data_IF_345234231422
#
_entry.id   IF_345234231422
#
_cell.length_a   1.000
_cell.length_b   1.000
_cell.length_c   1.000
_cell.angle_alpha   90.00
_cell.angle_beta   90.00
_cell.angle_gamma   90.00
#
_symmetry.space_group_name_H-M   'P 1'
#
loop_
_entity.id
_entity.type
_entity.pdbx_description
1 polymer ?
#
# COMPACT_ATOMS: atom_id res chain seq x y z
N UNK A 1 -29.12 8.52 -26.46
CA UNK A 1 -27.89 7.99 -27.57
C UNK A 1 -27.15 7.01 -25.92
N UNK A 2 -27.48 5.63 -26.42
CA UNK A 2 -26.63 4.53 -25.76
C UNK A 2 -25.06 4.70 -25.87
N UNK A 3 -24.20 4.82 -24.74
CA UNK A 3 -23.15 5.00 -24.81
C UNK A 3 -22.99 3.68 -23.82
N UNK A 4 -21.43 3.10 -23.92
CA UNK A 4 -20.56 2.22 -23.37
C UNK A 4 -21.41 2.22 -22.07
N UNK A 5 -21.54 3.36 -21.21
CA UNK A 5 -22.05 3.05 -19.63
C UNK A 5 -23.21 2.80 -19.71
N UNK A 6 -23.93 3.29 -20.58
CA UNK A 6 -25.60 2.85 -20.37
C UNK A 6 -26.06 1.44 -21.09
N UNK A 7 -25.27 0.84 -21.40
CA UNK A 7 -25.35 -0.92 -21.78
C UNK A 7 -25.37 -1.43 -20.21
N UNK A 8 -24.95 -0.93 -18.92
CA UNK A 8 -25.08 -1.74 -18.42
C UNK A 8 -26.00 -1.64 -17.28
N UNK A 9 -27.39 -0.73 -17.65
CA UNK A 9 -28.61 -0.66 -17.30
C UNK A 9 -29.45 -1.97 -17.36
N UNK A 10 -28.98 -2.65 -18.42
CA UNK A 10 -29.42 -3.85 -18.65
C UNK A 10 -28.83 -5.24 -18.62
N UNK A 11 -27.62 -5.12 -17.34
CA UNK A 11 -26.99 -5.99 -16.80
C UNK A 11 -27.23 -6.17 -15.52
N UNK A 12 -28.23 -7.34 -15.04
CA UNK A 12 -27.83 -7.60 -13.41
C UNK A 12 -26.96 -7.80 -12.20
N UNK A 13 -26.34 -8.57 -13.30
CA UNK A 13 -25.04 -9.25 -12.17
C UNK A 13 -24.02 -8.87 -12.92
N UNK A 14 -22.60 -8.27 -13.01
CA UNK A 14 -21.31 -8.41 -13.55
C UNK A 14 -20.29 -9.82 -13.59
N UNK A 15 -19.90 -10.34 -14.07
CA UNK A 15 -19.18 -11.85 -13.66
C UNK A 15 -17.44 -11.44 -13.78
N UNK A 16 -16.66 -11.21 -13.30
CA UNK A 16 -15.17 -10.92 -13.21
C UNK A 16 -14.45 -11.88 -13.46
N UNK A 17 -14.02 -11.86 -14.56
CA UNK A 17 -12.74 -12.82 -15.05
C UNK A 17 -11.86 -13.23 -14.31
N UNK A 18 -11.35 -14.32 -14.14
CA UNK A 18 -9.74 -14.53 -13.01
C UNK A 18 -8.97 -15.51 -14.27
N UNK A 19 -7.42 -15.66 -14.23
CA UNK A 19 -6.96 -15.01 -13.65
C UNK A 19 -6.66 -13.12 -13.20
N UNK A 20 -7.01 -12.78 -14.02
CA UNK A 20 -7.02 -11.44 -13.69
C UNK A 20 -8.38 -10.74 -14.02
N UNK A 21 -8.63 -10.30 -13.19
CA UNK A 21 -9.81 -9.42 -12.76
C UNK A 21 -10.08 -8.00 -13.60
N UNK A 22 -11.45 -7.81 -13.80
CA UNK A 22 -11.75 -5.99 -14.22
C UNK A 22 -10.57 -5.29 -12.72
N UNK A 23 -10.78 -4.24 -13.31
CA UNK A 23 -10.28 -2.64 -12.45
C UNK A 23 -11.38 -1.90 -13.45
N UNK A 24 -11.21 -0.88 -14.45
CA UNK A 24 -12.41 -0.10 -15.04
C UNK A 24 -13.72 -0.47 -15.00
N UNK A 25 -13.43 -1.30 -15.62
CA UNK A 25 -14.57 -2.18 -16.04
C UNK A 25 -15.50 -3.00 -14.96
N UNK A 26 -15.13 -2.79 -13.75
CA UNK A 26 -15.38 -3.14 -12.14
C UNK A 26 -16.23 -1.99 -12.00
N UNK A 27 -15.36 -0.64 -11.91
CA UNK A 27 -15.68 0.38 -11.40
C UNK A 27 -16.81 0.44 -11.95
N UNK A 28 -17.12 0.53 -13.33
CA UNK A 28 -17.84 1.27 -14.18
C UNK A 28 -19.25 0.81 -13.82
N UNK A 29 -19.21 -0.88 -13.50
CA UNK A 29 -20.00 -1.37 -13.14
C UNK A 29 -20.73 -1.27 -11.94
N UNK A 30 -19.95 -1.60 -10.78
CA UNK A 30 -20.65 -1.15 -9.30
C UNK A 30 -20.76 0.99 -9.70
N UNK A 31 -20.29 1.60 -10.35
CA UNK A 31 -20.98 3.09 -10.51
C UNK A 31 -22.37 2.93 -11.35
N UNK A 32 -22.48 2.25 -12.03
CA UNK A 32 -23.72 1.97 -12.50
C UNK A 32 -24.92 0.92 -12.27
N UNK A 33 -24.64 0.61 -11.11
CA UNK A 33 -25.56 0.11 -9.94
C UNK A 33 -25.37 -1.17 -10.26
N UNK A 34 -24.39 -2.00 -10.84
CA UNK A 34 -24.75 -3.87 -11.23
C UNK A 34 -23.29 -3.99 -10.31
N UNK A 35 -23.56 -4.56 -9.45
CA UNK A 35 -22.68 -6.03 -8.36
C UNK A 35 -21.81 -6.95 -9.57
N UNK A 36 -20.84 -7.16 -9.06
CA UNK A 36 -19.78 -7.57 -9.16
C UNK A 36 -19.50 -8.92 -8.87
N UNK A 37 -19.73 -9.65 -9.27
CA UNK A 37 -19.66 -11.55 -8.20
C UNK A 37 -17.23 -11.37 -9.16
N UNK A 38 -16.74 -11.71 -8.26
CA UNK A 38 -15.31 -12.12 -8.38
C UNK A 38 -14.82 -13.11 -7.91
N UNK A 39 -13.48 -13.49 -8.15
CA UNK A 39 -12.69 -14.66 -7.66
C UNK A 39 -11.64 -14.40 -6.92
N UNK A 40 -11.71 -14.71 -5.38
CA UNK A 40 -10.10 -14.58 -4.84
C UNK A 40 -9.32 -15.41 -5.14
N UNK A 41 -8.02 -14.65 -5.16
CA UNK A 41 -6.92 -15.30 -5.95
C UNK A 41 -5.58 -15.02 -5.02
N UNK A 42 -4.49 -15.41 -5.11
CA UNK A 42 -2.99 -15.34 -4.86
C UNK A 42 -2.20 -14.31 -5.13
N UNK A 43 -2.24 -13.40 -6.10
CA UNK A 43 -1.57 -12.64 -6.88
C UNK A 43 -2.89 -11.27 -6.65
N UNK A 44 -1.69 -10.08 -7.05
CA UNK A 44 -2.22 -8.89 -7.02
C UNK A 44 -3.89 -8.37 -8.01
N UNK A 45 -3.12 -9.38 -9.32
CA UNK A 45 -4.03 -8.76 -10.64
C UNK A 45 -5.76 -9.20 -10.10
N UNK A 46 -5.55 -10.23 -9.82
CA UNK A 46 -6.65 -11.23 -9.71
C UNK A 46 -7.90 -10.59 -8.72
N UNK A 47 -7.41 -10.21 -7.37
CA UNK A 47 -7.84 -9.32 -6.32
C UNK A 47 -7.83 -8.07 -6.74
N UNK A 48 -7.71 -7.50 -7.49
CA UNK A 48 -8.47 -5.79 -7.95
C UNK A 48 -9.91 -6.08 -7.61
N UNK A 49 -10.72 -6.63 -8.35
CA UNK A 49 -12.13 -7.08 -7.94
C UNK A 49 -12.61 -7.05 -6.04
N UNK A 50 -11.71 -7.96 -5.91
CA UNK A 50 -11.65 -8.42 -4.53
C UNK A 50 -11.60 -6.89 -3.42
N UNK A 51 -10.78 -6.27 -3.66
CA UNK A 51 -10.72 -5.14 -3.16
C UNK A 51 -11.31 -4.38 -3.69
N UNK A 52 -11.93 -3.88 -4.58
CA UNK A 52 -13.19 -3.49 -5.19
C UNK A 52 -14.59 -3.41 -4.45
N UNK A 53 -14.71 -4.96 -4.31
CA UNK A 53 -16.06 -5.36 -3.51
C UNK A 53 -16.31 -5.06 -1.71
N UNK A 54 -14.44 -5.26 -1.25
CA UNK A 54 -14.74 -4.73 -0.02
C UNK A 54 -14.80 -3.60 0.15
N UNK A 55 -13.86 -2.31 -0.41
CA UNK A 55 -14.02 -1.29 -0.59
C UNK A 55 -16.21 -0.56 -0.51
N UNK A 56 -16.63 -1.27 -1.40
CA UNK A 56 -17.85 -0.87 -0.95
C UNK A 56 -18.86 -1.99 -0.28
N UNK A 57 -18.50 -2.05 0.17
CA UNK A 57 -19.16 -3.10 1.26
C UNK A 57 -20.16 -4.46 0.64
N UNK A 58 -19.56 -5.04 -0.53
CA UNK A 58 -19.65 -5.98 -1.11
C UNK A 58 -18.92 -7.30 -0.76
N UNK A 59 -17.91 -7.61 0.15
CA UNK A 59 -17.09 -8.48 0.18
C UNK A 59 -17.47 -9.87 0.64
N UNK A 60 -18.63 -10.15 1.06
CA UNK A 60 -19.42 -11.12 1.68
C UNK A 60 -20.15 -12.22 0.84
N UNK A 61 -20.60 -11.10 -0.01
CA UNK A 61 -21.52 -11.54 -1.02
C UNK A 61 -21.41 -11.59 -2.59
N UNK A 62 -19.99 -11.33 -2.79
CA UNK A 62 -19.89 -10.79 -3.83
C UNK A 62 -18.18 -11.26 -3.95
N UNK A 63 -17.30 -12.13 -3.65
CA UNK A 63 -16.26 -12.73 -3.54
C UNK A 63 -16.30 -14.25 -3.38
N UNK A 64 -16.21 -14.92 -4.21
CA UNK A 64 -15.86 -16.12 -4.44
C UNK A 64 -14.63 -16.60 -3.84
N UNK A 65 -14.66 -17.60 -2.96
CA UNK A 65 -13.15 -18.43 -2.16
C UNK A 65 -12.43 -19.15 -3.02
N UNK A 66 -13.05 -19.81 -4.13
CA UNK A 66 -12.94 -20.65 -5.04
C UNK A 66 -14.24 -20.80 -6.12
N UNK A 67 -13.61 -21.70 -7.50
CA UNK A 67 -14.63 -21.45 -8.29
C UNK A 67 -15.98 -21.94 -8.05
N UNK A 68 -16.16 -23.22 -7.06
CA UNK A 68 -17.28 -23.73 -6.70
C UNK A 68 -18.19 -22.43 -6.13
N UNK A 69 -17.69 -21.42 -5.12
CA UNK A 69 -18.39 -20.78 -4.47
C UNK A 69 -18.59 -19.50 -4.85
N UNK A 70 -17.57 -19.04 -6.00
CA UNK A 70 -17.73 -18.21 -7.04
C UNK A 70 -19.10 -18.17 -8.36
N UNK A 71 -19.30 -19.82 -8.96
CA UNK A 71 -20.65 -20.67 -9.41
C UNK A 71 -21.57 -20.55 -8.68
N UNK A 72 -21.95 -21.05 -7.24
CA UNK A 72 -22.61 -20.87 -6.43
C UNK A 72 -23.60 -19.05 -5.90
N UNK A 73 -22.46 -18.32 -5.87
CA UNK A 73 -22.69 -16.67 -5.83
C UNK A 73 -23.26 -16.18 -7.28
N UNK A 74 -22.52 -16.85 -7.86
CA UNK A 74 -23.70 -16.87 -9.43
C UNK A 74 -25.06 -17.39 -9.47
N UNK A 75 -25.01 -18.69 -9.46
CA UNK A 75 -26.35 -18.99 -9.70
C UNK A 75 -27.51 -18.70 -8.81
N UNK A 76 -26.50 -18.32 -7.23
CA UNK A 76 -27.86 -17.53 -6.05
C UNK A 76 -28.36 -16.60 -6.73
N UNK A 77 -27.73 -15.49 -7.18
CA UNK A 77 -28.16 -13.93 -7.70
C UNK A 77 -28.82 -14.12 -9.15
N UNK A 78 -28.98 -14.78 -9.42
CA UNK A 78 -29.20 -15.28 -11.10
C UNK A 78 -30.67 -15.76 -10.63
N UNK A 79 -31.07 -16.10 -9.71
CA UNK A 79 -32.43 -16.86 -9.05
C UNK A 79 -33.66 -15.79 -8.36
N UNK A 80 -34.73 -15.62 -9.37
CA UNK A 80 -35.94 -15.03 -9.10
C UNK A 80 -36.04 -14.90 -7.63
N UNK A 81 -36.06 -15.67 -6.97
CA UNK A 81 -35.96 -15.86 -4.96
C UNK A 81 -35.50 -14.36 -4.94
N UNK A 82 -33.80 -14.13 -5.26
CA UNK A 82 -33.14 -13.09 -4.80
C UNK A 82 -33.28 -12.04 -5.41
N UNK A 83 -34.29 -11.85 -6.13
CA UNK A 83 -34.20 -10.76 -7.64
C UNK A 83 -34.52 -8.94 -6.59
N UNK A 84 -35.37 -9.25 -5.60
CA UNK A 84 -36.34 -8.02 -4.92
C UNK A 84 -35.15 -7.78 -4.22
N UNK A 85 -34.10 -8.51 -3.64
CA UNK A 85 -32.98 -7.94 -2.64
C UNK A 85 -31.88 -7.10 -4.07
N UNK A 86 -31.63 -8.12 -4.70
CA UNK A 86 -30.56 -7.34 -5.71
C UNK A 86 -31.12 -6.29 -6.04
N UNK A 87 -32.43 -6.35 -7.00
CA UNK A 87 -33.04 -4.93 -6.99
C UNK A 87 -32.94 -3.91 -6.00
N UNK A 88 -32.54 -3.91 -5.00
CA UNK A 88 -32.81 -2.44 -4.09
C UNK A 88 -31.46 -2.72 -3.34
N UNK A 89 -30.06 -3.45 -3.98
CA UNK A 89 -28.83 -3.16 -3.57
C UNK A 89 -28.24 -2.60 -5.06
N UNK A 90 -29.04 -2.93 -6.15
CA UNK A 90 -28.19 -1.88 -7.58
C UNK A 90 -29.03 -0.74 -7.32
N UNK A 91 -29.99 -0.40 -6.44
CA UNK A 91 -30.30 0.78 -6.65
C UNK A 91 -29.99 1.84 -5.87
N UNK A 92 -29.01 1.46 -4.97
CA UNK A 92 -28.27 1.95 -3.33
C UNK A 92 -27.08 2.03 -3.75
N UNK A 93 -25.80 0.53 -5.09
CA UNK A 93 -24.94 1.32 -4.88
C UNK A 93 -24.04 1.78 -5.17
N UNK A 94 -24.77 3.09 -6.58
CA UNK A 94 -24.08 4.37 -6.76
C UNK A 94 -23.39 5.00 -5.32
N UNK A 95 -24.74 5.52 -4.50
CA UNK A 95 -24.33 5.58 -3.43
C UNK A 95 -23.38 4.94 -2.20
N UNK A 96 -23.32 4.15 -2.27
CA UNK A 96 -22.76 3.28 -1.51
C UNK A 96 -21.12 2.97 -1.94
N UNK A 97 -20.97 3.43 -3.31
CA UNK A 97 -19.31 3.43 -4.41
C UNK A 97 -19.20 4.93 -3.94
N UNK A 98 -20.00 6.15 -3.98
CA UNK A 98 -19.79 7.43 -3.96
C UNK A 98 -19.23 8.06 -2.30
N UNK A 99 -20.22 6.95 -1.16
CA UNK A 99 -19.80 7.11 -0.18
C UNK A 99 -18.40 6.23 0.90
N UNK A 100 -17.74 5.31 -0.33
CA UNK A 100 -16.88 4.19 -0.01
C UNK A 100 -15.22 5.15 0.01
N UNK A 101 -14.71 4.56 0.12
CA UNK A 101 -13.04 4.69 0.20
C UNK A 101 -12.56 4.78 -1.17
N UNK A 102 -13.13 4.54 -2.28
CA UNK A 102 -12.49 4.10 -3.47
C UNK A 102 -12.73 5.74 -3.69
N UNK A 103 -13.88 7.22 -3.57
CA UNK A 103 -14.11 8.49 -3.89
C UNK A 103 -13.62 9.39 -2.64
N UNK A 104 -12.79 8.95 -1.70
CA UNK A 104 -12.52 9.76 -0.10
C UNK A 104 -11.04 10.31 -1.26
N UNK A 105 -10.83 11.15 -1.73
CA UNK A 105 -10.15 11.62 -2.64
C UNK A 105 -8.99 12.73 -1.77
N UNK A 106 -9.49 13.02 -0.42
CA UNK A 106 -8.63 13.81 0.43
C UNK A 106 -7.87 12.89 1.09
N UNK A 107 -7.85 11.91 2.21
CA UNK A 107 -7.52 11.53 2.56
C UNK A 107 -6.20 10.38 1.92
N UNK A 108 -6.91 9.91 0.63
CA UNK A 108 -5.92 9.20 -0.37
C UNK A 108 -5.08 10.41 -0.66
N UNK A 109 -4.80 11.00 -0.95
CA UNK A 109 -3.92 12.10 -1.70
C UNK A 109 -3.03 12.59 -0.24
N UNK A 110 -3.57 12.56 0.74
CA UNK A 110 -2.47 12.94 2.04
C UNK A 110 -1.73 11.79 2.19
N UNK A 111 -1.86 10.83 1.94
CA UNK A 111 -1.30 9.29 2.72
C UNK A 111 -0.32 9.22 1.83
N UNK A 112 -1.04 9.46 0.12
CA UNK A 112 0.18 9.42 -0.96
C UNK A 112 1.31 10.40 -1.14
N UNK A 113 0.90 11.55 -0.20
CA UNK A 113 2.24 12.91 -0.23
C UNK A 113 2.78 12.12 0.86
N UNK A 114 2.50 11.55 1.81
CA UNK A 114 3.61 11.01 2.89
C UNK A 114 4.23 10.19 2.85
N UNK A 115 3.99 9.11 1.90
CA UNK A 115 4.94 8.60 1.03
C UNK A 115 5.86 8.60 0.53
N UNK A 116 5.11 9.92 -0.70
CA UNK A 116 6.89 10.75 -1.71
C UNK A 116 7.06 10.95 -1.11
N UNK A 117 7.38 12.17 0.76
CA UNK A 117 7.76 12.68 0.83
C UNK A 117 8.79 11.77 1.92
N UNK A 118 8.05 10.62 2.45
CA UNK A 118 9.46 9.87 3.14
C UNK A 118 10.24 9.25 2.17
N UNK A 119 9.99 8.58 0.71
CA UNK A 119 10.52 8.25 -0.20
C UNK A 119 12.17 9.41 -0.59
N UNK A 120 11.74 10.25 -0.82
CA UNK A 120 11.86 11.80 -1.31
C UNK A 120 13.40 11.96 -0.25
N UNK A 121 12.98 11.92 1.26
CA UNK A 121 13.97 12.37 2.08
C UNK A 121 15.15 11.59 2.21
N UNK A 122 14.72 9.95 2.36
CA UNK A 122 15.61 8.87 2.26
C UNK A 122 16.03 8.97 1.16
N UNK A 123 15.91 9.75 -0.31
CA UNK A 123 16.60 9.69 -0.98
C UNK A 123 17.77 11.17 -1.15
N UNK A 124 17.43 11.94 -0.55
CA UNK A 124 18.52 13.20 -0.07
C UNK A 124 19.59 12.41 0.75
N UNK A 125 19.09 12.06 2.01
CA UNK A 125 19.87 11.36 2.78
C UNK A 125 20.81 10.33 2.40
N UNK A 126 20.71 9.63 1.33
CA UNK A 126 21.53 8.64 0.59
C UNK A 126 22.38 9.22 -0.47
N UNK A 127 22.08 10.33 -0.88
CA UNK A 127 22.69 11.35 -2.21
C UNK A 127 23.65 11.97 -1.11
N UNK A 128 23.04 12.50 0.18
CA UNK A 128 24.59 13.33 0.73
C UNK A 128 25.75 12.52 1.62
N UNK A 129 25.01 11.07 2.03
CA UNK A 129 25.70 10.48 2.62
C UNK A 129 27.25 9.74 1.54
N UNK A 130 26.14 9.68 0.20
CA UNK A 130 27.55 9.39 -0.91
C UNK A 130 28.29 10.76 -1.16
N UNK A 131 27.87 11.72 -1.44
CA UNK A 131 28.83 12.91 -1.65
C UNK A 131 29.96 13.02 -0.30
N UNK A 132 29.50 13.03 0.75
CA UNK A 132 30.88 12.89 1.69
C UNK A 132 31.24 11.73 2.06
N UNK A 133 31.18 10.31 1.27
CA UNK A 133 32.17 9.92 1.48
C UNK A 133 32.88 9.84 0.28
N UNK A 134 32.82 10.09 -0.82
CA UNK A 134 34.35 10.63 -1.79
C UNK A 134 34.76 12.10 -1.15
N UNK A 135 34.47 13.10 -0.60
CA UNK A 135 34.97 13.99 0.00
C UNK A 135 36.44 13.06 1.27
N UNK A 136 36.45 12.22 1.76
CA UNK A 136 36.82 11.96 2.63
C UNK A 136 38.16 11.11 1.94
N UNK A 137 37.78 10.10 0.97
CA UNK A 137 39.23 9.99 0.05
C UNK A 137 40.45 10.41 -1.03
N UNK A 138 39.71 11.76 -0.69
CA UNK A 138 40.96 12.97 -1.65
C UNK A 138 41.57 13.52 -0.75
N UNK A 139 41.15 13.70 0.56
CA UNK A 139 42.20 14.45 1.61
C UNK A 139 43.30 12.96 2.20
N UNK A 140 43.54 12.39 1.54
CA UNK A 140 45.07 11.53 1.64
C UNK A 140 45.88 11.63 0.81
N UNK A 141 46.44 12.72 0.07
CA UNK A 141 47.31 12.93 -1.22
C UNK A 141 47.98 14.72 -1.14
N UNK A 142 48.98 14.37 0.35
CA UNK A 142 49.82 15.72 0.22
C UNK A 142 49.78 15.71 1.79
N UNK A 143 51.75 15.52 1.84
CA UNK A 143 52.77 15.70 1.42
C UNK A 143 53.85 15.25 2.71
N UNK A 144 54.90 13.94 2.39
CA UNK A 144 55.75 14.02 3.47
C UNK A 144 56.79 14.12 2.39
N UNK A 145 57.93 15.15 2.54
CA UNK A 145 58.86 15.07 2.30
C UNK A 145 59.05 17.10 3.09
N UNK A 146 60.00 16.41 4.32
CA UNK A 146 60.99 17.43 4.62
C UNK A 146 61.36 16.89 5.98
N UNK A 147 62.42 16.87 6.21
CA UNK A 147 63.89 16.65 7.25
C UNK A 147 64.02 16.97 8.58
N UNK A 148 64.12 16.66 9.38
CA UNK A 148 65.42 17.58 10.71
C UNK A 148 65.35 17.70 11.71
N UNK A 149 65.28 16.36 12.79
CA UNK A 149 66.64 17.20 13.87
C UNK A 149 65.73 17.70 15.33
N UNK A 150 66.09 17.21 16.13
CA UNK A 150 66.31 17.01 17.75
C UNK A 150 66.04 17.12 19.18
N UNK A 151 65.71 15.69 19.84
CA UNK A 151 65.98 15.95 20.72
C UNK A 151 65.32 17.04 22.30
N UNK A 152 65.22 17.09 23.33
CA UNK A 152 64.81 15.42 24.43
C UNK A 152 64.44 16.21 25.56
N UNK A 153 63.65 15.23 26.28
CA UNK A 153 63.16 15.35 27.87
C UNK A 153 61.97 14.83 28.26
N UNK A 154 61.96 14.19 29.29
CA UNK A 154 61.33 14.44 30.47
C UNK A 154 59.91 13.63 30.54
N UNK A 155 59.61 12.06 30.55
CA UNK A 155 58.78 11.76 31.95
C UNK A 155 57.83 12.56 32.65
N UNK A 156 56.64 11.81 32.53
CA UNK A 156 56.23 11.28 34.08
C UNK A 156 54.79 10.09 33.59
N UNK A 157 55.04 8.98 34.60
CA UNK A 157 54.00 8.12 34.79
C UNK A 157 52.77 8.21 35.29
N UNK A 158 51.81 7.54 34.95
CA UNK A 158 50.65 7.49 35.57
C UNK A 158 49.43 6.61 35.09
N UNK A 159 49.53 5.17 35.14
CA UNK A 159 48.35 4.46 34.81
C UNK A 159 46.89 4.24 35.31
N UNK A 160 46.12 3.98 34.54
CA UNK A 160 44.80 3.40 34.65
C UNK A 160 43.93 3.92 35.87
N UNK A 161 43.02 4.45 35.80
CA UNK A 161 41.67 3.58 36.25
C UNK A 161 40.22 3.13 35.51
N UNK A 162 39.33 2.11 35.30
CA UNK A 162 38.54 1.83 34.78
C UNK A 162 36.88 2.29 35.23
N UNK A 163 36.50 2.04 34.30
CA UNK A 163 35.16 1.52 34.77
C UNK A 163 33.60 2.58 35.17
N UNK A 164 32.98 3.24 34.59
CA UNK A 164 31.52 3.66 34.41
C UNK A 164 30.86 2.31 34.90
N UNK A 165 30.00 2.53 35.79
CA UNK A 165 28.86 1.51 36.25
C UNK A 165 27.35 2.11 36.51
N UNK A 166 26.88 2.95 36.12
CA UNK A 166 25.50 2.97 36.77
C UNK A 166 24.66 3.62 35.69
N UNK A 167 23.41 3.06 35.35
CA UNK A 167 22.28 2.74 35.87
C UNK A 167 21.04 3.14 35.27
N UNK A 168 20.21 2.24 35.73
CA UNK A 168 18.74 2.99 35.15
C UNK A 168 18.31 2.97 33.89
N UNK A 169 17.22 2.91 33.45
CA UNK A 169 16.17 2.05 34.48
C UNK A 169 15.20 2.22 32.85
N UNK A 170 14.18 0.82 33.02
CA UNK A 170 13.15 0.56 32.84
C UNK A 170 12.17 1.20 31.68
N UNK A 171 11.78 0.34 31.12
CA UNK A 171 9.70 0.43 30.61
C UNK A 171 9.72 1.34 29.49
N UNK A 172 8.53 1.23 28.47
CA UNK A 172 7.43 0.04 28.54
C UNK A 172 6.71 -0.12 26.94
N UNK A 173 6.14 -1.09 26.75
CA UNK A 173 4.66 -1.14 25.72
C UNK A 173 5.15 -0.96 24.73
N UNK A 174 5.01 -1.50 23.15
CA UNK A 174 3.66 -2.03 23.04
C UNK A 174 2.89 -1.05 22.34
N UNK A 175 3.11 -0.82 21.07
CA UNK A 175 1.03 -0.74 20.35
C UNK A 175 1.49 -0.30 19.43
N UNK A 176 0.90 -1.58 18.04
CA UNK A 176 0.07 -1.44 17.00
C UNK A 176 0.97 -0.97 15.94
#
# INVERSE_FOLDING_TARGET
TRGHLGLYGQVDVALDPFPYAGTTTTCEALWMGVPTITLEGRNHAQNVGKTLNEAVGLGSGFVGRDEAHYLQLAAHWSDPRHWRELARLRAGLRQQVEASVLCQRQPFVANLEKVYRKWWRKYCSDQMARANGHAKDRSHFSDEDEDGGGEEGASNSGQSASAEAEGHSSDNSSQF
#
